data_IF_022391966894
#
_entry.id   IF_022391966894
#
_cell.length_a   1.000
_cell.length_b   1.000
_cell.length_c   1.000
_cell.angle_alpha   90.00
_cell.angle_beta   90.00
_cell.angle_gamma   90.00
#
_symmetry.space_group_name_H-M   'P 1'
#
loop_
_entity.id
_entity.type
_entity.pdbx_description
1 polymer ?
#
# COMPACT_ATOMS: atom_id res chain seq x y z
N UNK A 1 5.96 -8.45 -19.90
CA UNK A 1 4.63 -8.79 -19.52
C UNK A 1 4.82 -10.20 -18.76
N UNK A 2 5.06 -10.95 -20.18
CA UNK A 2 4.99 -12.74 -19.61
C UNK A 2 5.45 -12.96 -18.10
N UNK A 3 6.60 -12.81 -18.09
CA UNK A 3 8.08 -12.79 -17.35
C UNK A 3 7.51 -12.60 -15.73
N UNK A 4 6.36 -11.07 -15.93
CA UNK A 4 6.02 -10.28 -14.69
C UNK A 4 5.27 -11.34 -14.56
N UNK A 5 4.23 -11.59 -14.72
CA UNK A 5 3.18 -12.58 -14.48
C UNK A 5 3.15 -14.00 -14.11
N UNK A 6 4.11 -14.88 -14.99
CA UNK A 6 5.28 -15.83 -13.84
C UNK A 6 5.71 -15.39 -12.35
N UNK A 7 6.77 -14.67 -12.62
CA UNK A 7 7.17 -14.06 -11.01
C UNK A 7 5.60 -13.80 -10.45
N UNK A 8 4.81 -13.46 -10.67
CA UNK A 8 3.32 -12.69 -9.75
C UNK A 8 3.00 -14.17 -9.40
N UNK A 9 2.53 -15.50 -10.26
CA UNK A 9 1.89 -16.35 -10.08
C UNK A 9 2.53 -17.68 -8.58
N UNK A 10 4.13 -17.22 -9.20
CA UNK A 10 4.46 -18.00 -7.81
C UNK A 10 5.25 -17.67 -6.75
N UNK A 11 4.04 -15.91 -6.60
CA UNK A 11 4.58 -15.18 -5.06
C UNK A 11 5.87 -14.57 -5.08
N UNK A 12 6.87 -14.78 -6.60
CA UNK A 12 8.13 -14.24 -6.79
C UNK A 12 7.97 -12.38 -7.10
N UNK A 13 7.15 -11.68 -5.92
CA UNK A 13 7.12 -10.39 -6.35
C UNK A 13 8.33 -9.40 -5.88
N UNK A 14 9.13 -9.55 -5.54
CA UNK A 14 10.84 -9.23 -5.68
C UNK A 14 10.67 -9.25 -7.30
N UNK A 15 11.11 -10.28 -7.91
CA UNK A 15 11.68 -10.66 -9.13
C UNK A 15 10.60 -10.23 -9.76
N UNK A 16 9.17 -10.04 -10.04
CA UNK A 16 8.48 -9.28 -10.78
C UNK A 16 8.91 -7.45 -10.82
N UNK A 17 9.10 -7.29 -9.48
CA UNK A 17 9.85 -5.65 -9.44
C UNK A 17 10.90 -5.52 -10.15
N UNK A 18 11.84 -6.20 -9.98
CA UNK A 18 13.06 -5.93 -10.80
C UNK A 18 13.28 -6.23 -12.31
N UNK A 19 12.08 -6.52 -12.44
CA UNK A 19 11.85 -6.93 -14.18
C UNK A 19 11.13 -4.83 -14.97
N UNK A 20 10.34 -5.06 -14.05
CA UNK A 20 9.67 -3.75 -13.92
C UNK A 20 10.50 -2.54 -14.13
N UNK A 21 11.43 -3.04 -13.07
CA UNK A 21 12.19 -1.43 -12.94
C UNK A 21 13.39 -1.53 -13.72
N UNK A 22 13.97 -3.13 -14.48
CA UNK A 22 14.87 -2.82 -15.70
C UNK A 22 13.97 -2.04 -16.39
N UNK A 23 13.07 -2.19 -17.32
CA UNK A 23 12.01 -1.48 -18.14
C UNK A 23 12.24 0.01 -17.69
N UNK A 24 12.16 0.72 -16.62
CA UNK A 24 12.45 2.04 -16.45
C UNK A 24 13.86 2.84 -16.27
N UNK A 25 15.11 1.73 -16.01
CA UNK A 25 16.11 2.16 -16.08
C UNK A 25 16.21 2.09 -17.82
N UNK A 26 16.04 1.41 -18.39
CA UNK A 26 15.77 1.51 -20.52
C UNK A 26 15.63 2.76 -20.58
N UNK A 27 14.33 2.92 -19.94
CA UNK A 27 13.66 4.49 -20.09
C UNK A 27 14.56 5.37 -19.75
N UNK A 28 15.29 5.53 -18.73
CA UNK A 28 16.47 6.59 -17.85
C UNK A 28 17.23 6.69 -19.00
N UNK A 29 17.66 5.65 -19.58
CA UNK A 29 18.36 5.33 -20.59
C UNK A 29 18.36 6.12 -22.14
N UNK A 30 16.75 5.66 -22.25
CA UNK A 30 16.80 6.40 -23.56
C UNK A 30 16.69 8.00 -23.37
N UNK A 31 16.37 8.00 -22.16
CA UNK A 31 16.30 10.12 -22.29
C UNK A 31 17.41 10.68 -22.30
N UNK A 32 18.48 10.09 -21.91
CA UNK A 32 19.64 10.07 -21.90
C UNK A 32 20.37 10.20 -23.48
N UNK A 33 19.92 9.07 -23.66
CA UNK A 33 20.79 8.87 -25.25
C UNK A 33 20.08 9.75 -26.15
N UNK A 34 18.72 9.99 -26.28
CA UNK A 34 17.87 11.25 -27.02
C UNK A 34 17.72 12.32 -26.65
N UNK A 35 18.31 13.18 -25.54
CA UNK A 35 18.40 14.34 -25.21
C UNK A 35 17.17 15.11 -25.31
N UNK A 36 16.13 14.55 -25.16
CA UNK A 36 14.87 15.38 -25.46
C UNK A 36 14.84 16.74 -25.40
N UNK A 37 15.29 17.28 -24.16
CA UNK A 37 15.46 18.74 -23.96
C UNK A 37 16.41 19.54 -24.78
N UNK A 38 17.33 19.13 -25.54
CA UNK A 38 18.46 19.30 -26.61
C UNK A 38 17.21 19.68 -28.15
N UNK A 39 16.54 18.50 -28.08
CA UNK A 39 15.82 18.46 -29.51
C UNK A 39 14.62 19.34 -29.07
N UNK A 40 13.78 19.61 -28.08
CA UNK A 40 13.05 21.09 -27.92
C UNK A 40 13.16 22.18 -28.17
N UNK A 41 14.94 22.03 -28.82
CA UNK A 41 15.29 23.44 -29.38
C UNK A 41 15.54 23.77 -30.48
N UNK A 42 15.54 22.64 -31.56
CA UNK A 42 15.26 22.57 -33.09
C UNK A 42 13.88 22.61 -33.41
N UNK A 43 13.26 23.48 -34.14
CA UNK A 43 12.12 22.77 -34.45
C UNK A 43 11.85 22.04 -35.52
N UNK A 44 13.11 22.04 -36.48
CA UNK A 44 13.40 21.05 -37.19
C UNK A 44 13.17 19.50 -36.79
N UNK A 45 13.50 19.35 -35.59
CA UNK A 45 13.45 17.99 -35.11
C UNK A 45 11.98 17.58 -34.34
N UNK A 46 11.03 18.58 -34.02
CA UNK A 46 9.99 18.51 -33.46
C UNK A 46 9.49 17.00 -33.38
N UNK A 47 9.11 16.68 -34.72
CA UNK A 47 8.62 15.25 -34.90
C UNK A 47 9.53 13.74 -34.48
N UNK A 48 10.54 13.95 -34.48
CA UNK A 48 11.49 13.54 -33.58
C UNK A 48 11.45 13.76 -31.88
N UNK A 49 11.27 14.70 -31.53
CA UNK A 49 10.92 14.88 -29.82
C UNK A 49 9.36 14.21 -29.74
N UNK A 50 8.19 14.49 -30.31
CA UNK A 50 6.98 13.94 -30.40
C UNK A 50 7.10 12.32 -30.44
N UNK A 51 7.65 11.78 -31.42
CA UNK A 51 7.95 10.11 -31.53
C UNK A 51 9.38 9.98 -29.94
N UNK A 52 9.78 10.88 -29.68
CA UNK A 52 10.45 10.25 -28.06
C UNK A 52 9.52 10.77 -27.26
N UNK A 53 8.50 11.49 -26.60
CA UNK A 53 7.76 11.91 -25.55
C UNK A 53 6.63 10.73 -25.42
N UNK A 54 6.55 10.22 -27.04
CA UNK A 54 5.54 9.19 -26.86
C UNK A 54 5.93 7.85 -26.43
N UNK A 55 6.89 7.85 -27.08
CA UNK A 55 7.55 6.50 -26.52
C UNK A 55 7.71 6.14 -24.83
N UNK A 56 7.96 7.25 -24.23
CA UNK A 56 8.28 7.25 -22.59
C UNK A 56 6.61 7.48 -22.14
N UNK A 57 5.93 7.98 -22.70
CA UNK A 57 4.38 7.93 -21.96
C UNK A 57 3.95 6.65 -22.46
N UNK A 58 4.14 5.64 -23.57
CA UNK A 58 4.03 4.71 -23.49
C UNK A 58 4.67 3.67 -22.40
N UNK A 59 5.80 3.93 -22.31
CA UNK A 59 6.62 3.01 -21.33
C UNK A 59 6.06 3.33 -19.77
N UNK A 60 5.80 4.83 -19.58
CA UNK A 60 5.48 5.08 -18.10
C UNK A 60 4.29 4.42 -18.07
N UNK A 61 2.81 4.11 -18.78
CA UNK A 61 1.52 3.37 -18.72
C UNK A 61 1.70 2.39 -18.67
N UNK A 62 2.85 1.52 -19.42
CA UNK A 62 3.08 -0.19 -18.95
C UNK A 62 3.43 -0.23 -17.90
N UNK A 63 4.48 0.71 -17.88
CA UNK A 63 5.45 0.37 -15.96
C UNK A 63 4.49 0.62 -14.82
N UNK A 64 3.61 1.83 -15.15
CA UNK A 64 2.75 1.74 -14.08
C UNK A 64 1.26 0.67 -13.59
N UNK A 65 0.86 0.16 -14.99
CA UNK A 65 0.03 -0.92 -15.15
C UNK A 65 0.45 -1.80 -14.42
N UNK A 66 1.65 -2.06 -14.24
CA UNK A 66 2.79 -3.33 -13.85
C UNK A 66 2.70 -3.22 -12.37
N UNK A 67 3.16 -1.81 -11.62
CA UNK A 67 2.90 -1.48 -10.30
C UNK A 67 1.75 -1.21 -9.18
N UNK A 68 0.46 -0.85 -10.10
CA UNK A 68 -0.25 -0.84 -9.68
C UNK A 68 -0.99 -2.05 -8.59
N UNK A 69 -0.54 -3.17 -8.12
CA UNK A 69 -0.80 -4.17 -6.99
C UNK A 69 0.46 -3.41 -5.89
N UNK A 70 1.49 -2.31 -6.38
CA UNK A 70 1.88 -2.30 -5.05
C UNK A 70 2.18 -1.15 -4.63
N UNK A 71 1.62 0.14 -5.28
CA UNK A 71 1.49 1.54 -5.29
C UNK A 71 0.17 2.21 -6.00
N UNK A 72 -0.95 1.10 -5.67
CA UNK A 72 -1.94 1.86 -6.46
C UNK A 72 -2.20 3.35 -6.41
N UNK A 73 -2.23 4.36 -4.97
CA UNK A 73 -2.62 5.30 -4.98
C UNK A 73 -1.65 6.23 -5.93
N UNK A 74 -0.07 5.77 -5.81
CA UNK A 74 0.66 7.14 -6.58
C UNK A 74 0.48 6.20 -8.39
N UNK A 75 0.18 5.13 -8.91
CA UNK A 75 -0.49 5.07 -10.00
C UNK A 75 -1.48 5.36 -10.50
N UNK A 76 -2.76 5.66 -10.19
CA UNK A 76 -3.76 6.29 -9.96
C UNK A 76 -2.94 7.86 -10.36
N UNK A 77 -2.38 8.66 -9.88
CA UNK A 77 -2.02 9.78 -9.64
C UNK A 77 -0.98 9.67 -10.76
N UNK A 78 -0.42 8.66 -11.42
CA UNK A 78 0.39 9.05 -12.86
C UNK A 78 -0.25 8.87 -14.11
N UNK A 79 -1.17 8.00 -13.47
CA UNK A 79 -2.52 8.09 -14.74
C UNK A 79 -3.16 9.03 -15.16
N UNK A 80 -3.28 9.62 -14.21
CA UNK A 80 -4.28 10.88 -14.47
C UNK A 80 -2.71 12.01 -15.33
N UNK A 81 -2.08 12.74 -14.43
CA UNK A 81 -0.50 12.82 -15.39
C UNK A 81 0.00 12.78 -16.53
N UNK A 82 0.05 10.88 -17.13
CA UNK A 82 -0.39 10.96 -17.99
C UNK A 82 -1.38 10.87 -19.00
N UNK A 83 -2.32 11.58 -18.77
CA UNK A 83 -3.25 11.50 -19.29
C UNK A 83 -3.90 9.95 -20.17
N UNK A 84 -3.77 8.99 -19.35
CA UNK A 84 -4.38 7.87 -19.53
C UNK A 84 -5.42 7.46 -19.03
N UNK A 85 -6.75 7.23 -20.00
CA UNK A 85 -8.27 6.94 -19.25
C UNK A 85 -7.93 5.01 -18.87
N UNK A 86 -9.12 4.71 -17.93
CA UNK A 86 -8.88 3.49 -17.31
C UNK A 86 -8.84 2.60 -18.00
N UNK A 87 -9.53 2.47 -19.68
CA UNK A 87 -9.61 1.18 -20.65
C UNK A 87 -8.18 1.11 -21.21
N UNK A 88 -7.04 2.27 -21.05
CA UNK A 88 -6.00 2.22 -21.50
C UNK A 88 -4.96 1.58 -20.87
N UNK A 89 -5.48 1.59 -19.15
CA UNK A 89 -4.41 0.91 -17.85
C UNK A 89 -4.93 -0.35 -17.83
N UNK A 90 -5.41 -1.45 -18.29
CA UNK A 90 -5.71 -2.46 -18.12
C UNK A 90 -4.46 -3.77 -18.12
N UNK A 91 -4.87 -4.70 -17.58
CA UNK A 91 -3.62 -5.91 -17.56
C UNK A 91 -3.43 -6.29 -19.05
N UNK A 92 -4.75 -6.58 -19.71
CA UNK A 92 -4.48 -6.80 -21.49
C UNK A 92 -3.53 -5.36 -22.01
N UNK A 93 -3.94 -4.60 -22.12
CA UNK A 93 -2.91 -3.46 -22.39
C UNK A 93 -2.01 -3.23 -22.16
N UNK A 94 -1.31 -3.79 -21.22
CA UNK A 94 -0.01 -3.98 -20.59
C UNK A 94 0.93 -4.59 -21.31
N UNK A 95 0.35 -5.47 -22.19
CA UNK A 95 1.01 -6.36 -23.21
C UNK A 95 0.89 -5.59 -24.60
N UNK A 96 0.43 -4.47 -24.72
CA UNK A 96 0.02 -3.67 -26.31
C UNK A 96 0.95 -2.92 -25.96
N UNK A 97 1.56 -2.76 -27.13
CA UNK A 97 2.61 -1.11 -27.47
C UNK A 97 1.61 -0.27 -28.53
N UNK A 98 1.58 1.16 -27.67
CA UNK A 98 0.54 2.22 -28.94
C UNK A 98 -1.16 2.30 -28.51
N UNK A 99 -1.09 2.17 -27.24
CA UNK A 99 -2.23 1.98 -26.33
C UNK A 99 -3.08 3.76 -26.61
N UNK A 100 -1.67 4.63 -26.27
CA UNK A 100 -2.25 5.86 -26.08
C UNK A 100 -2.34 6.42 -27.35
N UNK A 101 -3.58 7.84 -27.46
CA UNK A 101 -3.71 8.35 -28.58
C UNK A 101 -2.52 9.36 -28.96
N UNK A 102 -1.96 9.71 -29.83
CA UNK A 102 -1.62 10.33 -30.85
C UNK A 102 -1.40 11.89 -29.74
N UNK A 103 -2.50 12.24 -29.54
CA UNK A 103 -2.97 13.71 -28.98
C UNK A 103 -3.03 13.90 -27.35
N UNK A 104 -2.78 13.10 -26.72
CA UNK A 104 -2.57 12.95 -25.51
C UNK A 104 -2.10 14.10 -24.87
N UNK A 105 -3.03 14.58 -23.79
CA UNK A 105 -2.65 15.79 -22.91
C UNK A 105 -1.59 15.44 -21.64
N UNK A 106 -0.71 15.60 -21.41
CA UNK A 106 -0.49 15.50 -20.20
C UNK A 106 -0.29 16.58 -18.86
N UNK A 107 -0.56 16.38 -17.93
CA UNK A 107 -1.50 17.27 -16.73
C UNK A 107 0.03 17.58 -15.73
N UNK A 108 0.29 18.68 -15.33
CA UNK A 108 0.95 18.91 -13.85
C UNK A 108 0.26 18.44 -12.89
N UNK A 109 0.79 17.44 -12.50
CA UNK A 109 0.60 16.96 -10.68
C UNK A 109 1.27 17.04 -10.05
N UNK A 110 0.96 16.58 -8.20
CA UNK A 110 1.96 16.88 -7.56
C UNK A 110 2.97 15.83 -7.73
N UNK A 111 3.75 16.41 -7.19
CA UNK A 111 5.02 15.33 -7.02
C UNK A 111 4.68 14.03 -6.26
N UNK A 112 4.82 12.96 -7.21
CA UNK A 112 4.54 11.45 -6.65
C UNK A 112 5.32 10.84 -5.59
N UNK A 113 6.69 11.43 -5.29
CA UNK A 113 7.05 10.80 -4.55
C UNK A 113 8.18 12.32 -3.85
N UNK A 114 7.64 12.88 -2.77
CA UNK A 114 8.50 14.30 -2.42
C UNK A 114 9.62 13.61 -1.63
N UNK A 115 10.24 14.72 -1.45
CA UNK A 115 11.29 14.34 -0.40
C UNK A 115 10.77 14.44 1.17
N UNK A 116 11.04 13.53 1.84
CA UNK A 116 10.87 13.60 3.73
C UNK A 116 11.24 14.05 3.76
N UNK A 117 11.09 15.11 4.86
CA UNK A 117 11.44 16.12 5.82
C UNK A 117 11.79 15.19 7.08
N UNK A 118 12.60 14.62 7.63
CA UNK A 118 12.52 13.17 8.68
C UNK A 118 11.98 14.12 9.67
N UNK A 119 12.77 15.65 10.26
CA UNK A 119 12.18 16.32 12.02
C UNK A 119 10.90 16.62 11.59
N UNK A 120 10.31 16.67 10.44
CA UNK A 120 8.76 16.72 10.75
C UNK A 120 8.00 15.83 10.52
N UNK A 121 8.12 14.69 9.70
CA UNK A 121 7.53 13.62 10.38
C UNK A 121 7.97 12.50 11.37
N UNK A 122 9.07 12.69 11.84
CA UNK A 122 9.37 12.23 13.48
C UNK A 122 8.53 13.02 14.42
N UNK A 123 8.33 14.09 14.12
CA UNK A 123 7.12 15.07 14.80
C UNK A 123 5.70 14.52 14.94
N UNK A 124 5.70 14.32 13.91
CA UNK A 124 3.98 14.19 13.48
C UNK A 124 4.21 12.54 14.05
N UNK A 125 5.14 11.35 14.27
CA UNK A 125 4.94 9.95 13.84
C UNK A 125 4.84 10.17 15.95
N UNK A 126 5.63 11.09 16.48
CA UNK A 126 5.37 10.73 17.98
C UNK A 126 4.04 11.21 18.58
N UNK A 127 3.89 12.61 17.89
CA UNK A 127 1.99 13.24 18.05
C UNK A 127 1.20 12.04 17.56
N UNK A 128 0.93 11.37 16.81
CA UNK A 128 0.29 10.12 16.47
C UNK A 128 0.18 9.11 17.71
N UNK A 129 1.82 8.97 17.67
CA UNK A 129 1.82 7.46 19.02
C UNK A 129 1.60 8.14 20.45
N UNK A 130 1.80 9.13 20.69
CA UNK A 130 1.11 9.90 22.18
C UNK A 130 -0.78 9.95 21.49
N UNK A 131 -1.37 9.93 20.42
CA UNK A 131 -2.92 9.88 20.19
C UNK A 131 -3.04 8.39 20.87
N UNK A 132 -2.79 7.56 19.76
CA UNK A 132 -2.71 5.84 19.86
C UNK A 132 -2.76 5.91 21.40
N UNK A 133 -1.46 5.65 22.08
CA UNK A 133 -1.30 6.00 24.18
C UNK A 133 -2.70 5.95 24.73
N UNK A 134 -2.58 7.24 24.07
CA UNK A 134 -4.38 7.99 25.14
C UNK A 134 -5.37 7.25 24.59
N UNK A 135 -5.82 6.81 23.31
CA UNK A 135 -7.05 5.75 22.91
C UNK A 135 -6.83 4.64 23.51
N UNK A 136 -5.67 4.03 23.90
CA UNK A 136 -5.54 2.45 23.77
C UNK A 136 -5.19 2.52 25.19
N UNK A 137 -5.11 3.72 26.41
CA UNK A 137 -4.78 3.73 27.91
C UNK A 137 -6.02 2.89 28.63
N UNK A 138 -6.55 1.96 29.29
CA UNK A 138 -7.83 1.20 29.52
C UNK A 138 -8.29 1.97 30.44
N UNK A 139 -9.16 2.41 29.97
CA UNK A 139 -10.01 3.21 31.42
C UNK A 139 -10.09 2.82 32.39
N UNK A 140 -9.17 2.59 33.27
CA UNK A 140 -8.50 1.63 34.76
C UNK A 140 -9.97 1.45 35.39
N UNK A 141 -10.39 0.60 35.16
CA UNK A 141 -11.43 0.09 36.39
C UNK A 141 -10.47 0.34 37.67
N UNK A 142 -11.25 0.67 38.57
CA UNK A 142 -10.74 1.32 40.04
C UNK A 142 -9.78 -0.11 40.44
N UNK A 143 -8.49 0.13 40.38
CA UNK A 143 -7.50 -1.10 40.60
C UNK A 143 -7.72 -1.04 42.28
N UNK A 144 -8.23 -2.28 42.27
CA UNK A 144 -8.38 -3.20 43.81
C UNK A 144 -7.20 -2.44 44.56
N UNK A 145 -7.46 -2.80 46.01
CA UNK A 145 -6.15 -2.80 46.50
C UNK A 145 -5.48 -4.06 46.48
N UNK A 146 -4.04 -4.19 46.17
CA UNK A 146 -3.11 -5.37 45.83
C UNK A 146 -3.70 -6.50 47.62
N UNK A 147 -3.60 -7.93 47.30
CA UNK A 147 -4.30 -8.76 47.62
C UNK A 147 -3.02 -9.19 48.34
N UNK A 148 -2.97 -9.43 49.64
CA UNK A 148 -1.48 -10.35 50.24
C UNK A 148 -1.41 -11.53 50.01
N UNK A 149 -0.26 -12.50 49.89
CA UNK A 149 -0.18 -14.23 50.00
C UNK A 149 -0.83 -14.92 51.35
N UNK A 150 -0.78 -13.55 52.50
CA UNK A 150 -1.70 -14.62 53.35
C UNK A 150 -3.34 -13.89 52.91
N UNK A 151 -4.03 -13.12 52.05
CA UNK A 151 -5.48 -13.22 52.17
C UNK A 151 -5.76 -14.35 51.08
N UNK A 152 -4.78 -14.55 50.00
CA UNK A 152 -4.52 -15.58 48.88
C UNK A 152 -4.81 -16.49 49.80
N UNK A 153 -4.26 -17.38 50.60
CA UNK A 153 -4.26 -18.44 51.40
C UNK A 153 -5.14 -18.76 52.41
N UNK A 154 -5.98 -17.71 52.62
CA UNK A 154 -7.39 -17.81 53.21
C UNK A 154 -8.87 -18.26 52.24
N UNK A 155 -8.07 -18.51 51.17
CA UNK A 155 -9.22 -18.78 49.92
C UNK A 155 -9.20 -20.69 49.71
N UNK A 156 -10.04 -21.19 50.05
CA UNK A 156 -10.19 -22.61 50.11
C UNK A 156 -10.38 -22.88 48.54
N UNK A 157 -9.58 -23.22 47.76
CA UNK A 157 -9.87 -23.89 46.74
C UNK A 157 -9.68 -25.18 46.82
N UNK A 158 -10.63 -26.05 46.14
CA UNK A 158 -11.00 -27.18 45.96
C UNK A 158 -11.79 -28.06 44.77
N UNK A 159 -11.04 -29.01 44.23
CA UNK A 159 -11.54 -29.68 43.00
C UNK A 159 -13.02 -30.24 43.15
N UNK A 160 -13.94 -29.80 42.60
CA UNK A 160 -15.77 -30.44 42.95
C UNK A 160 -15.92 -31.14 41.33
N UNK A 161 -16.58 -31.85 41.53
CA UNK A 161 -17.37 -32.73 40.95
C UNK A 161 -18.72 -32.28 40.19
N UNK A 162 -18.83 -31.98 39.05
CA UNK A 162 -20.18 -31.09 38.70
C UNK A 162 -21.03 -31.82 38.62
N UNK A 163 -22.29 -31.79 39.59
CA UNK A 163 -23.87 -32.99 39.65
C UNK A 163 -24.50 -32.80 38.77
N UNK A 164 -25.13 -30.69 38.36
CA UNK A 164 -25.52 -30.21 37.60
C UNK A 164 -25.41 -28.82 36.61
N UNK A 165 -25.89 -28.51 36.04
CA UNK A 165 -25.73 -27.47 35.39
C UNK A 165 -26.73 -27.06 34.74
N UNK A 166 -27.28 -25.59 35.06
CA UNK A 166 -28.91 -25.47 34.46
C UNK A 166 -28.64 -23.53 33.98
N UNK A 167 -29.16 -23.29 33.21
CA UNK A 167 -28.90 -22.04 33.08
C UNK A 167 -30.04 -20.92 33.84
N UNK A 168 -29.52 -19.78 34.12
CA UNK A 168 -30.26 -18.84 35.35
C UNK A 168 -31.17 -18.44 34.54
N UNK A 169 -32.46 -18.31 34.99
CA UNK A 169 -34.06 -17.81 34.28
C UNK A 169 -33.80 -16.61 34.50
N UNK A 170 -33.48 -15.99 33.13
CA UNK A 170 -33.50 -14.52 33.02
C UNK A 170 -32.34 -13.95 32.81
N UNK A 171 -31.49 -15.06 32.76
CA UNK A 171 -29.91 -14.17 32.08
C UNK A 171 -29.33 -14.88 31.10
N UNK A 172 -28.88 -14.79 29.85
CA UNK A 172 -28.13 -15.29 28.74
C UNK A 172 -26.42 -15.50 28.94
N UNK A 173 -26.25 -15.39 30.08
CA UNK A 173 -24.96 -15.34 30.41
C UNK A 173 -24.44 -16.45 31.60
N UNK A 174 -25.53 -16.26 32.59
CA UNK A 174 -25.09 -17.04 33.68
C UNK A 174 -25.48 -18.84 33.78
N UNK A 175 -24.50 -19.63 34.43
CA UNK A 175 -24.91 -21.00 34.36
C UNK A 175 -25.31 -20.80 35.92
N UNK A 176 -25.71 -21.58 36.59
CA UNK A 176 -25.94 -22.54 37.94
C UNK A 176 -25.22 -23.58 38.34
N UNK A 177 -24.48 -24.16 39.29
CA UNK A 177 -23.80 -24.76 38.99
C UNK A 177 -24.18 -25.87 40.64
N UNK A 178 -24.26 -26.94 40.34
CA UNK A 178 -24.41 -27.81 41.91
C UNK A 178 -22.98 -28.82 41.51
N UNK A 179 -22.32 -28.18 42.90
CA UNK A 179 -21.22 -28.60 43.35
C UNK A 179 -21.26 -29.95 44.02
N UNK A 180 -20.47 -30.93 43.81
CA UNK A 180 -20.32 -32.35 45.22
C UNK A 180 -18.74 -31.89 45.75
#
# INVERSE_FOLDING_TARGET
RETYAGYMDNFGTQQALIEVFKVISRANKYIDETAPLVLAKDESKRARLATVLYNLLETLRITVTLLLPFIPDSCEKAFAQIGAAPEQTTWDNAAVWGVLPADVTVHKGETLFPRIDMAKELTELEALKAAHAAAAAPKSAPVLPDVTIDDFAKCDMRVCKVLKCEPVKKSDKLLCFTLD
#
